data_IF_463901048547
#
_entry.id   IF_463901048547
#
_cell.length_a   1.000
_cell.length_b   1.000
_cell.length_c   1.000
_cell.angle_alpha   90.00
_cell.angle_beta   90.00
_cell.angle_gamma   90.00
#
_symmetry.space_group_name_H-M   'P 1'
#
loop_
_entity.id
_entity.type
_entity.pdbx_description
1 polymer ?
#
# COMPACT_ATOMS: atom_id res chain seq x y z
N UNK A 1 -57.41 22.88 -4.87
CA UNK A 1 -57.31 21.25 -5.26
C UNK A 1 -57.38 20.95 -6.42
N UNK A 2 -56.67 19.86 -6.38
CA UNK A 2 -56.84 18.53 -7.48
C UNK A 2 -56.02 17.58 -7.04
N UNK A 3 -56.72 16.39 -5.87
CA UNK A 3 -56.45 15.30 -5.09
C UNK A 3 -56.45 14.61 -6.74
N UNK A 4 -55.73 14.52 -7.23
CA UNK A 4 -55.70 13.10 -8.25
C UNK A 4 -55.40 11.91 -7.49
N UNK A 5 -56.56 11.64 -6.98
CA UNK A 5 -56.51 10.33 -6.34
C UNK A 5 -56.31 9.30 -7.86
N UNK A 6 -55.01 8.46 -7.41
CA UNK A 6 -54.17 7.24 -8.34
C UNK A 6 -55.03 6.39 -7.73
N UNK A 7 -56.14 5.66 -8.55
CA UNK A 7 -56.81 4.58 -8.41
C UNK A 7 -56.07 3.59 -7.95
N UNK A 8 -56.27 2.77 -7.04
CA UNK A 8 -55.45 1.54 -6.69
C UNK A 8 -55.32 0.22 -7.06
N UNK A 9 -56.75 0.30 -8.04
CA UNK A 9 -57.55 -1.33 -7.75
C UNK A 9 -56.92 -2.18 -9.00
N UNK A 10 -55.83 -1.75 -10.26
CA UNK A 10 -55.45 -2.61 -10.58
C UNK A 10 -54.14 -2.00 -11.76
N UNK A 11 -52.59 -2.01 -10.86
CA UNK A 11 -51.75 -2.02 -11.22
C UNK A 11 -51.19 -3.39 -11.09
N UNK A 12 -51.03 -3.77 -12.30
CA UNK A 12 -50.38 -5.07 -12.82
C UNK A 12 -48.78 -5.77 -12.41
N UNK A 13 -48.38 -6.48 -11.88
CA UNK A 13 -47.65 -7.07 -11.66
C UNK A 13 -46.25 -6.36 -12.65
N UNK A 14 -46.40 -5.77 -13.63
CA UNK A 14 -45.60 -5.48 -14.69
C UNK A 14 -45.31 -4.08 -14.73
N UNK A 15 -46.58 -3.64 -13.99
CA UNK A 15 -46.73 -1.73 -14.04
C UNK A 15 -45.92 -1.55 -12.15
N UNK A 16 -46.00 -2.44 -11.57
CA UNK A 16 -45.35 -2.28 -10.15
C UNK A 16 -43.79 -2.30 -10.54
N UNK A 17 -42.96 -3.25 -12.05
CA UNK A 17 -41.85 -3.17 -11.57
C UNK A 17 -41.32 -2.36 -12.43
N UNK A 18 -42.00 -1.67 -13.81
CA UNK A 18 -42.10 -0.48 -14.36
C UNK A 18 -41.36 0.54 -13.68
N UNK A 19 -42.37 0.82 -12.47
CA UNK A 19 -42.57 1.87 -11.43
C UNK A 19 -40.84 1.93 -10.14
N UNK A 20 -40.83 0.60 -10.05
CA UNK A 20 -39.45 0.16 -9.16
C UNK A 20 -38.20 0.35 -10.05
N UNK A 21 -37.94 -0.32 -11.69
CA UNK A 21 -36.76 0.12 -12.34
C UNK A 21 -36.68 1.78 -12.19
N UNK A 22 -38.05 2.73 -12.36
CA UNK A 22 -37.88 3.90 -12.51
C UNK A 22 -37.38 4.32 -11.00
N UNK A 23 -38.16 4.03 -10.14
CA UNK A 23 -37.38 4.46 -8.88
C UNK A 23 -35.88 4.39 -8.69
N UNK A 24 -35.35 3.41 -8.73
CA UNK A 24 -34.40 3.00 -8.72
C UNK A 24 -33.07 3.03 -9.74
N UNK A 25 -33.33 3.37 -10.92
CA UNK A 25 -33.01 4.48 -12.11
C UNK A 25 -32.93 5.74 -11.49
N UNK A 26 -33.64 6.44 -11.08
CA UNK A 26 -33.46 7.92 -10.36
C UNK A 26 -32.68 7.89 -9.45
N UNK A 27 -32.60 6.65 -8.36
CA UNK A 27 -31.97 7.12 -6.79
C UNK A 27 -30.37 6.80 -7.27
N UNK A 28 -30.37 5.66 -8.14
CA UNK A 28 -28.67 5.51 -8.85
C UNK A 28 -28.27 6.41 -9.76
N UNK A 29 -29.06 7.13 -10.78
CA UNK A 29 -28.93 8.66 -11.52
C UNK A 29 -28.25 9.88 -10.30
N UNK A 30 -29.13 10.22 -8.52
CA UNK A 30 -28.93 11.02 -8.41
C UNK A 30 -27.74 10.84 -7.34
N UNK A 31 -27.25 9.86 -7.12
CA UNK A 31 -26.42 9.06 -6.68
C UNK A 31 -25.09 9.35 -7.18
N UNK A 32 -24.89 8.63 -8.41
CA UNK A 32 -24.23 8.63 -9.34
C UNK A 32 -24.00 10.26 -9.66
N UNK A 33 -24.66 11.51 -10.48
CA UNK A 33 -24.74 12.80 -10.27
C UNK A 33 -24.38 13.55 -9.29
N UNK A 34 -24.47 13.53 -7.64
CA UNK A 34 -23.95 13.91 -6.57
C UNK A 34 -22.51 13.21 -6.30
N UNK A 35 -22.32 12.02 -6.85
CA UNK A 35 -20.65 11.41 -6.53
C UNK A 35 -19.96 11.73 -7.37
N UNK A 36 -20.07 12.62 -8.77
CA UNK A 36 -19.08 13.05 -9.85
C UNK A 36 -19.21 14.41 -9.06
N UNK A 37 -19.81 15.36 -8.28
CA UNK A 37 -19.62 16.64 -7.70
C UNK A 37 -19.31 16.24 -6.47
N UNK A 38 -19.56 15.83 -5.62
CA UNK A 38 -18.63 15.73 -4.54
C UNK A 38 -16.96 14.71 -4.81
N UNK A 39 -16.24 15.18 -4.42
CA UNK A 39 -14.85 13.94 -4.12
C UNK A 39 -15.39 13.33 -2.98
N UNK A 40 -15.89 11.60 -3.24
CA UNK A 40 -15.87 10.93 -2.01
C UNK A 40 -15.08 11.07 -1.55
N UNK A 41 -15.12 11.41 0.40
CA UNK A 41 -14.40 11.12 0.85
C UNK A 41 -13.67 10.09 1.07
N UNK A 42 -12.68 9.39 0.43
CA UNK A 42 -12.43 7.55 1.07
C UNK A 42 -11.93 7.65 2.27
N UNK A 43 -13.07 7.65 2.92
CA UNK A 43 -12.70 7.32 4.35
C UNK A 43 -11.44 6.22 4.81
N UNK A 44 -11.09 5.33 3.81
CA UNK A 44 -9.63 4.54 3.85
C UNK A 44 -8.59 5.52 3.58
N UNK A 45 -8.58 6.76 3.16
CA UNK A 45 -7.47 7.54 2.56
C UNK A 45 -7.27 8.56 3.85
N UNK A 46 -8.50 8.71 4.45
CA UNK A 46 -8.26 9.74 5.52
C UNK A 46 -8.12 9.64 6.91
N UNK A 47 -7.01 9.63 7.20
CA UNK A 47 -7.03 8.85 8.79
C UNK A 47 -6.11 7.91 8.84
N UNK A 48 -5.61 7.44 7.44
CA UNK A 48 -3.89 7.09 8.08
C UNK A 48 -2.94 7.87 9.08
N UNK A 49 -2.66 7.40 9.97
CA UNK A 49 -2.18 8.24 10.80
C UNK A 49 -0.44 7.93 10.24
N UNK A 50 0.33 8.76 10.26
CA UNK A 50 1.30 8.55 9.14
C UNK A 50 2.19 8.23 10.39
N UNK A 51 2.67 6.84 10.40
CA UNK A 51 3.30 6.30 11.47
C UNK A 51 4.52 6.66 11.97
N UNK A 52 4.82 7.85 12.46
CA UNK A 52 5.95 8.43 12.66
C UNK A 52 7.12 7.51 12.82
N UNK A 53 7.03 6.65 13.85
CA UNK A 53 7.59 5.56 13.81
C UNK A 53 8.32 4.88 12.80
N UNK A 54 7.39 4.50 11.98
CA UNK A 54 7.87 3.86 10.94
C UNK A 54 8.86 4.51 10.04
N UNK A 55 7.76 5.92 9.76
CA UNK A 55 8.51 7.03 8.61
C UNK A 55 10.41 7.06 9.45
N UNK A 56 10.59 7.31 10.59
CA UNK A 56 11.32 7.37 10.88
C UNK A 56 12.85 6.49 10.78
N UNK A 57 12.15 5.41 11.01
CA UNK A 57 12.75 3.66 11.08
C UNK A 57 13.11 3.36 9.65
N UNK A 58 12.34 3.84 8.01
CA UNK A 58 12.58 3.98 7.11
C UNK A 58 14.29 5.08 6.77
N UNK A 59 14.15 5.76 7.17
CA UNK A 59 14.71 7.33 7.01
C UNK A 59 16.32 6.63 7.69
N UNK A 60 16.09 6.29 9.34
CA UNK A 60 17.50 5.75 9.43
C UNK A 60 17.87 4.63 9.05
N UNK A 61 17.11 3.37 8.36
CA UNK A 61 17.41 2.06 7.44
C UNK A 61 18.42 2.68 6.53
N UNK A 62 17.82 3.49 5.75
CA UNK A 62 18.44 4.24 4.69
C UNK A 62 20.07 4.73 4.58
N UNK A 63 19.78 5.16 5.72
CA UNK A 63 21.50 6.32 6.46
C UNK A 63 22.20 4.97 6.82
N UNK A 64 21.70 3.97 7.66
CA UNK A 64 22.62 2.85 7.71
C UNK A 64 23.32 2.44 6.55
N UNK A 65 22.22 2.09 5.27
CA UNK A 65 22.65 1.48 4.03
C UNK A 65 23.79 2.45 3.23
N UNK A 66 23.46 3.67 3.65
CA UNK A 66 24.25 4.43 2.86
C UNK A 66 25.80 4.49 3.29
N UNK A 67 26.13 4.33 4.84
CA UNK A 67 27.23 4.12 5.60
C UNK A 67 28.25 2.95 4.91
N UNK A 68 27.62 1.60 4.22
CA UNK A 68 28.21 1.33 3.50
C UNK A 68 28.55 1.80 1.88
N UNK A 69 30.13 1.73 2.28
CA UNK A 69 30.81 2.46 0.99
C UNK A 69 30.74 1.49 -0.09
N UNK A 70 29.93 0.44 -0.40
CA UNK A 70 30.37 -0.38 -1.60
C UNK A 70 28.45 -0.57 -1.85
N UNK A 71 28.53 -0.05 -3.45
CA UNK A 71 27.48 -0.22 -3.53
C UNK A 71 26.61 -1.60 -4.03
N UNK A 72 27.59 -2.64 -4.37
CA UNK A 72 27.16 -4.19 -4.10
C UNK A 72 27.29 -4.56 -2.51
N UNK A 73 27.93 -3.98 -1.86
CA UNK A 73 27.57 -5.01 -0.04
C UNK A 73 26.44 -3.96 -0.04
N UNK A 74 25.83 -3.01 -0.32
CA UNK A 74 24.57 -2.07 0.08
C UNK A 74 23.68 -3.20 -0.54
N UNK A 75 23.24 -3.23 -1.47
CA UNK A 75 22.71 -4.36 -2.57
C UNK A 75 22.37 -5.13 -1.70
N UNK A 76 23.86 -5.86 -1.25
CA UNK A 76 23.21 -7.39 -0.84
C UNK A 76 22.89 -7.33 0.23
N UNK A 77 23.40 -6.57 1.40
CA UNK A 77 22.00 -6.10 2.40
C UNK A 77 20.97 -6.34 2.44
N UNK A 78 20.48 -5.29 1.45
CA UNK A 78 19.43 -4.52 1.40
C UNK A 78 18.01 -5.98 0.87
N UNK A 79 19.28 -6.49 -0.25
CA UNK A 79 17.70 -7.71 -0.54
C UNK A 79 17.96 -8.88 0.51
N UNK A 80 19.04 -9.13 0.76
CA UNK A 80 19.42 -10.46 2.17
C UNK A 80 18.56 -10.23 3.40
N UNK A 81 18.49 -9.16 3.73
CA UNK A 81 18.05 -8.34 5.18
C UNK A 81 16.70 -8.17 5.44
N UNK A 82 16.79 -7.01 3.98
CA UNK A 82 15.98 -5.86 4.38
C UNK A 82 14.32 -6.99 3.42
N UNK A 83 14.54 -7.06 2.32
CA UNK A 83 13.88 -7.53 1.38
C UNK A 83 13.25 -9.26 1.78
N UNK A 84 14.29 -9.82 2.43
CA UNK A 84 14.29 -11.29 2.21
C UNK A 84 14.64 -12.16 1.39
N UNK A 85 15.31 -11.89 0.47
CA UNK A 85 15.86 -12.42 -0.67
C UNK A 85 16.68 -13.63 -0.33
N UNK A 86 17.12 -14.98 -0.51
CA UNK A 86 18.07 -15.78 -0.53
C UNK A 86 19.50 -15.04 -0.91
N UNK A 87 20.21 -15.74 -0.33
CA UNK A 87 21.68 -15.49 -0.45
C UNK A 87 21.43 -16.35 -2.36
N UNK A 88 20.63 -16.96 -2.25
CA UNK A 88 21.30 -18.08 -4.00
C UNK A 88 20.56 -17.23 -5.21
N UNK A 89 19.31 -16.29 -4.45
CA UNK A 89 18.66 -15.61 -4.99
C UNK A 89 19.62 -14.48 -5.53
N UNK A 90 20.02 -13.73 -4.70
CA UNK A 90 21.20 -12.62 -4.72
C UNK A 90 22.42 -12.80 -5.41
N UNK A 91 23.03 -14.24 -5.40
CA UNK A 91 24.07 -14.05 -5.89
C UNK A 91 23.87 -14.86 -7.50
N UNK A 92 22.51 -14.95 -8.21
CA UNK A 92 21.84 -15.10 -9.25
C UNK A 92 21.91 -13.91 -10.26
N UNK A 93 21.33 -12.91 -9.26
CA UNK A 93 21.10 -11.87 -9.63
C UNK A 93 22.56 -10.47 -9.73
N UNK A 94 23.45 -10.74 -9.08
CA UNK A 94 24.87 -10.11 -9.33
C UNK A 94 25.48 -10.82 -10.00
N UNK A 95 25.33 -12.19 -10.62
CA UNK A 95 26.62 -12.91 -11.09
C UNK A 95 27.69 -13.58 -10.49
N UNK A 96 27.44 -13.73 -9.06
CA UNK A 96 28.47 -14.34 -8.32
C UNK A 96 28.20 -15.46 -7.87
N UNK A 97 29.12 -16.16 -6.66
CA UNK A 97 28.68 -17.12 -6.06
C UNK A 97 28.08 -17.01 -4.85
N UNK A 98 27.11 -18.03 -4.41
CA UNK A 98 26.70 -18.00 -3.10
C UNK A 98 27.39 -17.42 -2.10
N UNK A 99 28.66 -18.16 -1.87
CA UNK A 99 29.82 -17.86 -1.02
C UNK A 99 30.16 -16.77 -1.26
N UNK A 100 30.59 -16.05 -1.90
CA UNK A 100 30.61 -14.61 -2.06
C UNK A 100 29.92 -13.62 -1.62
N UNK A 101 28.45 -13.75 -2.01
CA UNK A 101 27.30 -13.51 -1.64
C UNK A 101 27.06 -13.22 0.27
N UNK A 102 27.39 -14.43 0.85
CA UNK A 102 27.80 -14.73 2.41
C UNK A 102 28.96 -13.86 2.75
N UNK A 103 30.14 -14.28 2.18
CA UNK A 103 31.39 -13.17 2.07
C UNK A 103 31.08 -11.88 2.79
N UNK A 104 30.32 -11.06 1.48
CA UNK A 104 29.89 -9.77 2.02
C UNK A 104 28.85 -9.77 3.51
N UNK A 105 27.92 -10.40 2.90
CA UNK A 105 26.96 -10.21 4.37
C UNK A 105 27.59 -10.29 5.48
N UNK A 106 28.86 -10.75 5.81
CA UNK A 106 29.40 -11.00 7.06
C UNK A 106 30.20 -9.64 7.02
N UNK A 107 30.94 -9.77 5.99
CA UNK A 107 31.94 -8.67 6.37
C UNK A 107 31.36 -6.75 6.69
N UNK A 108 30.11 -6.44 5.90
CA UNK A 108 29.05 -5.57 6.29
C UNK A 108 28.32 -5.59 7.42
N UNK A 109 28.04 -6.51 7.91
CA UNK A 109 27.17 -6.80 9.08
C UNK A 109 27.86 -6.27 10.24
N UNK A 110 29.35 -6.83 10.56
CA UNK A 110 30.44 -6.69 10.87
C UNK A 110 30.93 -5.12 11.25
N UNK A 111 30.78 -4.85 10.00
CA UNK A 111 31.09 -3.14 9.80
C UNK A 111 30.09 -2.50 10.38
N UNK A 112 28.48 -2.65 10.55
CA UNK A 112 27.53 -1.98 10.67
C UNK A 112 27.74 -2.32 12.69
N UNK A 113 27.78 -3.42 13.04
CA UNK A 113 27.95 -4.05 14.17
C UNK A 113 29.20 -2.98 15.24
N UNK A 114 30.31 -2.73 14.09
CA UNK A 114 31.28 -2.33 14.71
C UNK A 114 30.87 -0.78 14.76
N UNK A 115 30.23 0.01 14.11
CA UNK A 115 29.93 1.20 13.63
C UNK A 115 29.08 1.27 15.16
N UNK A 116 27.88 0.89 15.22
CA UNK A 116 26.93 0.71 16.57
C UNK A 116 27.49 0.68 17.88
N UNK A 117 28.49 -0.15 18.36
CA UNK A 117 29.12 0.11 19.27
C UNK A 117 29.98 1.39 19.57
N UNK A 118 30.71 1.95 18.64
CA UNK A 118 31.42 3.12 18.86
C UNK A 118 30.36 4.33 18.94
N UNK A 119 28.32 4.03 18.94
CA UNK A 119 28.00 5.20 18.99
C UNK A 119 26.41 4.55 20.70
N UNK A 120 26.95 3.58 21.48
CA UNK A 120 26.33 3.57 22.45
C UNK A 120 27.46 3.97 23.78
N UNK A 121 27.75 5.20 23.73
CA UNK A 121 28.87 5.71 25.12
C UNK A 121 27.98 6.47 25.94
#
# INVERSE_FOLDING_TARGET
MNHRKVNVEEITKQECVRILKRIAWKLQYSSKKTYKKECPLIQEAIGRELDVDTVLFNIYLEEILESIPSNKGRYIIKHTIIDGYSEKEVARQLNITQQGVNKWKKKYVNQLRQQMKHLDY
#
